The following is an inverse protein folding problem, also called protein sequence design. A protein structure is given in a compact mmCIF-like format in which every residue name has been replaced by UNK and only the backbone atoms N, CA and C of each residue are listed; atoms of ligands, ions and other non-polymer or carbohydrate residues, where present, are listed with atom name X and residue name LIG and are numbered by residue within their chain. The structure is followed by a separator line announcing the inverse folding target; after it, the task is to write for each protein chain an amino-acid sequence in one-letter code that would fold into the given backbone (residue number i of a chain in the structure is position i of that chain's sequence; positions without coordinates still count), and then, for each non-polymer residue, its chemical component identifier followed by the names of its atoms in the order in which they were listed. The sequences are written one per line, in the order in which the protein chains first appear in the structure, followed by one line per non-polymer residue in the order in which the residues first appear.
data_IF_613058854760
#
_entry.id   IF_613058854760
#
_cell.length_a   1.000
_cell.length_b   1.000
_cell.length_c   1.000
_cell.angle_alpha   90.00
_cell.angle_beta   90.00
_cell.angle_gamma   90.00
#
_symmetry.space_group_name_H-M   'P 1'
#
loop_
_entity.id
_entity.type
_entity.pdbx_description
1 polymer ?
#
# COMPACT_ATOMS: atom_id res chain seq x y z
N UNK A 1 -14.33 -21.81 -57.35
CA UNK A 1 -12.87 -21.65 -57.16
C UNK A 1 -12.51 -20.38 -57.20
N UNK A 2 -12.21 -19.69 -56.88
CA UNK A 2 -11.72 -18.21 -56.83
C UNK A 2 -10.47 -17.63 -56.26
N UNK A 3 -9.59 -17.24 -57.44
CA UNK A 3 -8.26 -17.12 -56.99
C UNK A 3 -8.27 -15.45 -56.19
N UNK A 4 -7.87 -15.76 -54.93
CA UNK A 4 -7.29 -13.95 -54.65
C UNK A 4 -6.04 -13.83 -54.52
N UNK A 5 -6.53 -12.53 -55.33
CA UNK A 5 -4.61 -11.95 -55.46
C UNK A 5 -4.43 -11.05 -54.36
N UNK A 6 -3.41 -11.19 -53.76
CA UNK A 6 -2.64 -10.66 -52.59
C UNK A 6 -1.81 -9.41 -52.92
N UNK A 7 -2.73 -8.28 -52.45
CA UNK A 7 -1.66 -6.86 -52.68
C UNK A 7 -0.53 -7.05 -52.20
N UNK A 8 0.78 -6.87 -51.86
CA UNK A 8 2.21 -6.84 -51.27
C UNK A 8 1.93 -5.08 -51.39
N UNK A 9 2.07 -4.57 -50.46
CA UNK A 9 2.15 -3.33 -49.82
C UNK A 9 3.55 -3.00 -49.79
N UNK A 10 4.64 -2.15 -50.30
CA UNK A 10 5.94 -1.71 -50.02
C UNK A 10 5.75 -0.83 -49.21
N UNK A 11 6.49 -1.03 -47.56
CA UNK A 11 6.16 0.43 -46.87
C UNK A 11 7.97 0.97 -46.98
N UNK A 12 8.27 1.89 -47.02
CA UNK A 12 9.25 3.28 -47.19
C UNK A 12 9.98 2.79 -45.99
N UNK A 13 11.40 2.50 -46.44
CA UNK A 13 12.63 2.32 -45.60
C UNK A 13 12.64 3.70 -45.24
N UNK A 14 12.91 3.80 -43.72
CA UNK A 14 13.22 5.38 -43.08
C UNK A 14 14.83 5.07 -42.92
N UNK A 15 15.67 5.96 -43.53
CA UNK A 15 17.23 5.99 -43.26
C UNK A 15 17.26 6.04 -41.98
N UNK A 16 17.71 5.27 -41.41
CA UNK A 16 18.26 5.33 -39.42
C UNK A 16 19.90 6.14 -39.66
N UNK A 17 19.61 7.22 -38.78
CA UNK A 17 21.34 8.07 -38.84
C UNK A 17 22.02 7.22 -38.05
N UNK A 18 23.17 6.81 -38.60
CA UNK A 18 24.02 6.34 -37.76
C UNK A 18 24.83 6.87 -36.70
N UNK A 19 24.39 7.15 -35.83
CA UNK A 19 25.13 8.05 -34.21
C UNK A 19 26.23 7.21 -34.35
N UNK A 20 27.63 7.31 -34.31
CA UNK A 20 28.16 6.93 -33.49
C UNK A 20 28.38 6.80 -32.49
N UNK A 21 28.26 5.55 -31.96
CA UNK A 21 28.90 5.23 -30.21
C UNK A 21 29.98 5.03 -29.95
N UNK A 22 30.75 5.80 -28.97
CA UNK A 22 32.39 5.52 -28.44
C UNK A 22 32.24 4.87 -27.27
N UNK A 23 33.11 3.79 -27.41
CA UNK A 23 32.96 2.49 -26.65
C UNK A 23 33.84 2.64 -25.56
N UNK A 24 33.19 3.39 -24.63
CA UNK A 24 34.07 2.97 -23.17
C UNK A 24 34.03 1.95 -22.43
N UNK A 25 35.44 1.37 -22.57
CA UNK A 25 35.91 0.19 -21.51
C UNK A 25 35.15 0.06 -20.45
N UNK A 26 33.88 -0.41 -20.03
CA UNK A 26 33.96 -1.17 -18.66
C UNK A 26 34.76 -2.58 -18.54
N UNK A 27 35.76 -2.05 -17.73
CA UNK A 27 36.36 -3.26 -17.24
C UNK A 27 35.57 -3.79 -16.08
N UNK A 28 35.14 -5.28 -16.52
CA UNK A 28 34.53 -6.03 -15.27
C UNK A 28 35.40 -6.64 -14.37
N UNK A 29 35.28 -6.19 -13.45
CA UNK A 29 36.38 -7.23 -12.33
C UNK A 29 35.22 -8.33 -11.59
N UNK A 30 35.64 -9.66 -12.10
CA UNK A 30 35.02 -10.77 -12.11
C UNK A 30 35.84 -10.97 -10.25
N UNK A 31 34.05 -10.59 -9.38
CA UNK A 31 33.79 -11.32 -8.15
C UNK A 31 33.46 -12.68 -8.28
N UNK A 32 34.74 -12.98 -7.73
CA UNK A 32 34.92 -15.05 -7.62
C UNK A 32 34.08 -15.55 -6.28
N UNK A 33 32.46 -16.03 -7.01
CA UNK A 33 32.01 -16.51 -6.10
C UNK A 33 33.27 -17.91 -4.99
N UNK A 34 33.07 -18.15 -4.26
CA UNK A 34 33.78 -18.47 -2.85
C UNK A 34 32.57 -19.74 -2.66
N UNK A 35 32.77 -20.70 -2.94
CA UNK A 35 32.00 -22.23 -2.79
C UNK A 35 31.62 -22.31 -1.33
N UNK A 36 30.37 -22.73 -1.26
CA UNK A 36 30.21 -23.14 0.21
C UNK A 36 30.63 -24.28 0.45
N UNK A 37 31.89 -24.66 1.33
CA UNK A 37 32.02 -25.98 1.49
C UNK A 37 31.42 -26.61 2.38
N UNK A 38 31.27 -27.87 2.19
CA UNK A 38 29.95 -29.37 2.65
C UNK A 38 30.63 -29.02 4.81
N UNK A 39 29.02 -28.42 4.89
CA UNK A 39 28.71 -28.35 6.44
C UNK A 39 27.96 -29.94 6.52
N UNK A 40 28.39 -30.83 6.83
CA UNK A 40 28.18 -32.21 7.59
C UNK A 40 26.31 -32.41 8.38
N UNK A 41 25.70 -33.61 7.13
CA UNK A 41 24.23 -34.06 7.97
C UNK A 41 24.67 -34.43 9.12
N UNK A 42 24.24 -33.99 10.34
CA UNK A 42 24.22 -34.19 11.66
C UNK A 42 23.13 -34.07 12.04
N UNK A 43 22.24 -35.30 11.78
CA UNK A 43 20.71 -35.86 12.24
C UNK A 43 21.01 -35.73 13.72
N UNK A 44 20.15 -34.65 14.87
CA UNK A 44 20.21 -34.55 16.06
C UNK A 44 18.47 -34.24 16.01
N UNK A 45 18.19 -35.43 16.68
CA UNK A 45 16.86 -35.56 16.97
C UNK A 45 16.61 -34.71 18.22
N UNK A 46 15.87 -33.44 17.84
CA UNK A 46 15.19 -32.36 18.97
C UNK A 46 14.23 -33.64 19.38
N UNK A 47 13.76 -33.54 20.72
CA UNK A 47 12.69 -33.73 21.81
C UNK A 47 11.88 -33.36 21.78
N UNK A 48 10.68 -33.41 21.89
CA UNK A 48 8.96 -33.56 21.88
C UNK A 48 8.69 -32.65 23.24
N UNK A 49 9.25 -31.37 23.56
CA UNK A 49 9.49 -30.51 24.53
C UNK A 49 9.20 -29.30 24.20
N UNK A 50 8.58 -29.00 23.07
CA UNK A 50 8.41 -27.50 22.31
C UNK A 50 6.86 -27.16 22.17
N UNK A 51 6.09 -28.11 22.34
CA UNK A 51 4.72 -28.45 22.06
C UNK A 51 4.04 -27.75 23.26
N UNK A 52 4.20 -27.32 24.71
CA UNK A 52 3.94 -27.01 25.60
C UNK A 52 2.60 -26.16 24.99
N UNK A 53 1.19 -26.98 25.07
CA UNK A 53 0.25 -26.62 25.01
C UNK A 53 -0.01 -25.00 26.14
N UNK A 54 -0.55 -24.47 25.63
CA UNK A 54 -0.82 -23.00 26.24
C UNK A 54 -2.22 -23.16 26.68
N UNK A 55 -2.45 -24.15 27.99
CA UNK A 55 -3.57 -24.15 28.62
C UNK A 55 -4.34 -22.56 28.31
N UNK A 56 -5.01 -22.73 27.29
CA UNK A 56 -6.25 -21.89 26.75
C UNK A 56 -7.43 -22.04 28.17
N UNK A 57 -7.39 -20.73 28.99
CA UNK A 57 -8.38 -20.82 29.97
C UNK A 57 -9.39 -20.60 29.65
N UNK A 58 -10.60 -21.80 29.99
CA UNK A 58 -11.55 -22.17 29.30
C UNK A 58 -12.70 -21.21 29.90
N UNK A 59 -12.48 -20.26 30.93
CA UNK A 59 -13.31 -19.66 31.14
C UNK A 59 -13.03 -18.19 30.65
N UNK A 60 -12.08 -17.66 30.22
CA UNK A 60 -11.78 -16.61 29.29
C UNK A 60 -12.64 -16.62 27.83
N UNK A 61 -12.39 -18.09 27.39
CA UNK A 61 -13.15 -18.47 26.27
C UNK A 61 -14.49 -18.19 26.51
N UNK A 62 -15.58 -18.97 27.97
CA UNK A 62 -16.83 -18.47 27.73
C UNK A 62 -17.19 -17.01 27.95
N UNK A 63 -16.41 -16.29 28.21
CA UNK A 63 -16.72 -14.85 28.14
C UNK A 63 -16.82 -14.17 27.00
N UNK A 64 -15.71 -14.87 26.53
CA UNK A 64 -16.05 -14.01 24.69
C UNK A 64 -17.10 -14.40 23.96
N UNK A 65 -17.18 -15.54 23.68
CA UNK A 65 -18.23 -16.53 23.45
C UNK A 65 -19.76 -15.91 24.04
N UNK A 66 -19.77 -15.22 25.15
CA UNK A 66 -20.86 -14.92 25.54
C UNK A 66 -21.42 -13.42 25.44
N UNK A 67 -20.23 -12.82 25.02
CA UNK A 67 -20.36 -11.34 24.50
C UNK A 67 -20.80 -11.22 22.86
N UNK A 68 -20.17 -12.67 22.25
CA UNK A 68 -20.66 -12.33 20.81
C UNK A 68 -22.37 -12.83 21.23
N UNK A 69 -23.11 -12.08 21.80
CA UNK A 69 -24.60 -12.02 21.35
C UNK A 69 -25.27 -12.39 20.21
N UNK A 70 -25.65 -13.35 19.98
CA UNK A 70 -26.76 -13.63 19.00
C UNK A 70 -26.05 -14.62 17.63
N UNK A 71 -24.86 -14.99 18.14
CA UNK A 71 -24.46 -16.92 17.54
C UNK A 71 -24.83 -17.96 17.96
N UNK A 72 -26.49 -18.11 17.59
CA UNK A 72 -26.58 -19.58 18.11
C UNK A 72 -25.20 -21.05 18.66
N UNK A 73 -25.77 -20.79 19.85
CA UNK A 73 -25.27 -21.58 20.43
C UNK A 73 -25.51 -23.45 19.87
N UNK A 74 -24.78 -24.07 19.63
CA UNK A 74 -24.09 -25.67 19.72
C UNK A 74 -25.75 -26.57 19.79
N UNK A 75 -26.18 -27.06 18.79
CA UNK A 75 -27.87 -27.74 19.05
C UNK A 75 -26.71 -29.03 18.06
N UNK A 76 -26.56 -29.76 18.36
CA UNK A 76 -26.28 -31.01 17.57
C UNK A 76 -27.61 -31.60 17.06
N UNK A 77 -27.56 -32.14 15.90
CA UNK A 77 -28.68 -32.59 15.34
C UNK A 77 -29.71 -31.59 14.84
N UNK A 78 -30.44 -30.89 15.74
CA UNK A 78 -31.58 -29.98 14.95
C UNK A 78 -30.87 -29.16 13.42
N UNK A 79 -31.23 -29.74 12.56
CA UNK A 79 -30.68 -29.32 11.15
C UNK A 79 -31.26 -27.38 10.80
N UNK A 80 -30.62 -26.98 10.77
CA UNK A 80 -30.25 -25.47 10.57
C UNK A 80 -31.61 -24.63 9.81
N UNK A 81 -32.33 -25.77 9.12
CA UNK A 81 -33.53 -25.58 8.55
C UNK A 81 -35.01 -25.59 9.24
N UNK A 82 -35.28 -26.05 10.28
CA UNK A 82 -36.06 -25.85 11.45
C UNK A 82 -36.23 -24.79 12.20
N UNK A 83 -34.87 -23.57 12.59
CA UNK A 83 -34.78 -22.62 12.84
C UNK A 83 -34.97 -21.20 12.74
N UNK A 84 -34.66 -21.43 10.83
CA UNK A 84 -34.82 -19.83 10.04
C UNK A 84 -36.20 -20.26 9.74
N UNK A 85 -36.92 -21.06 9.22
CA UNK A 85 -38.13 -20.78 8.53
C UNK A 85 -39.22 -21.88 10.14
N UNK A 86 -39.45 -20.98 10.79
CA UNK A 86 -40.50 -20.83 11.80
C UNK A 86 -41.68 -21.72 11.77
N UNK A 87 -41.69 -23.16 12.23
CA UNK A 87 -42.71 -24.32 11.89
C UNK A 87 -43.23 -24.16 10.96
N UNK A 88 -42.76 -24.23 9.52
CA UNK A 88 -43.37 -24.13 7.97
C UNK A 88 -42.52 -25.26 7.34
N UNK A 89 -43.38 -26.13 7.58
CA UNK A 89 -43.27 -26.82 6.23
C UNK A 89 -42.60 -27.11 4.75
N UNK A 90 -41.16 -27.11 4.94
CA UNK A 90 -40.56 -26.69 3.42
C UNK A 90 -40.84 -28.00 2.19
N UNK A 91 -41.10 -27.75 1.65
CA UNK A 91 -41.09 -28.29 0.15
C UNK A 91 -39.77 -29.06 -0.44
N UNK A 92 -39.98 -30.38 -0.53
CA UNK A 92 -38.84 -30.91 -1.10
C UNK A 92 -38.28 -30.30 -2.07
N UNK A 93 -38.38 -29.80 -2.87
CA UNK A 93 -37.90 -28.64 -4.10
C UNK A 93 -37.62 -27.55 -3.44
N UNK A 94 -37.82 -26.80 -2.69
CA UNK A 94 -37.30 -25.71 -1.57
C UNK A 94 -35.95 -26.18 -1.38
N UNK A 95 -36.37 -27.40 -0.51
CA UNK A 95 -34.85 -27.45 0.60
C UNK A 95 -33.92 -28.14 -0.25
N UNK A 96 -34.04 -28.78 -1.42
CA UNK A 96 -32.87 -28.89 -2.59
C UNK A 96 -32.52 -27.63 -3.12
N UNK A 97 -33.40 -26.46 -3.43
CA UNK A 97 -32.49 -25.19 -4.13
C UNK A 97 -31.96 -25.00 -2.63
N UNK A 98 -32.54 -24.44 -1.68
CA UNK A 98 -31.61 -24.21 -0.61
C UNK A 98 -30.34 -24.45 -0.27
N UNK A 99 -30.41 -26.10 -0.14
CA UNK A 99 -29.42 -26.98 -0.01
C UNK A 99 -28.20 -26.61 -1.27
N UNK A 100 -28.62 -26.35 -2.82
CA UNK A 100 -27.67 -26.01 -3.76
C UNK A 100 -27.14 -24.58 -3.49
N UNK A 101 -28.19 -23.59 -3.12
CA UNK A 101 -28.07 -22.10 -2.91
C UNK A 101 -26.45 -22.03 -1.33
N UNK A 102 -26.71 -23.05 -0.63
CA UNK A 102 -25.30 -22.81 0.72
C UNK A 102 -24.54 -23.82 0.23
N UNK A 103 -24.66 -25.04 -0.56
CA UNK A 103 -23.59 -25.50 -0.94
C UNK A 103 -22.70 -24.55 -2.04
N UNK A 104 -23.07 -23.49 -2.88
CA UNK A 104 -22.74 -22.61 -3.71
C UNK A 104 -22.07 -21.54 -2.92
N UNK A 105 -22.98 -21.07 -2.13
CA UNK A 105 -22.18 -20.02 -1.32
C UNK A 105 -20.93 -20.05 -0.81
N UNK A 106 -20.69 -21.68 -0.22
CA UNK A 106 -19.39 -22.43 0.76
C UNK A 106 -18.56 -22.22 -0.40
N UNK A 107 -18.80 -22.76 -1.98
CA UNK A 107 -17.75 -22.93 -2.84
C UNK A 107 -17.23 -21.66 -2.92
N UNK A 108 -18.05 -20.77 -3.32
CA UNK A 108 -17.46 -19.33 -3.43
C UNK A 108 -16.58 -18.32 -2.08
N UNK A 109 -17.82 -18.49 -0.94
CA UNK A 109 -16.59 -17.85 0.30
C UNK A 109 -14.87 -19.04 0.10
N UNK A 110 -14.74 -20.10 -0.20
CA UNK A 110 -13.59 -20.77 0.30
C UNK A 110 -12.81 -20.45 -1.46
N UNK A 111 -13.33 -20.13 -2.27
CA UNK A 111 -12.36 -19.24 -3.52
C UNK A 111 -12.10 -18.21 -3.05
N UNK A 112 -12.96 -17.31 -2.48
CA UNK A 112 -12.20 -15.77 -2.11
C UNK A 112 -11.44 -16.30 -0.85
N UNK A 113 -11.37 -16.80 0.46
CA UNK A 113 -10.31 -17.21 1.21
C UNK A 113 -8.95 -17.76 0.73
N UNK A 114 -9.19 -18.53 -0.56
CA UNK A 114 -8.15 -18.98 -1.13
C UNK A 114 -7.10 -17.75 -1.82
N UNK A 115 -7.78 -17.21 -2.35
CA UNK A 115 -7.41 -15.85 -3.72
C UNK A 115 -7.03 -14.81 -2.46
N UNK A 116 -7.60 -14.62 -0.93
CA UNK A 116 -6.86 -13.79 -0.18
C UNK A 116 -6.09 -14.30 0.36
N UNK A 117 -5.59 -15.68 0.92
CA UNK A 117 -4.37 -16.18 1.46
C UNK A 117 -3.30 -16.13 0.07
N UNK A 118 -3.56 -16.17 -1.16
CA UNK A 118 -2.32 -15.90 -1.98
C UNK A 118 -1.90 -14.01 -2.31
N UNK A 119 -3.05 -13.29 -1.82
CA UNK A 119 -2.84 -11.88 -1.98
C UNK A 119 -1.65 -11.72 -0.47
N UNK A 120 -2.36 -12.22 0.21
CA UNK A 120 -1.49 -11.82 2.12
C UNK A 120 -0.68 -12.58 1.56
N UNK A 121 -0.19 -13.76 1.45
CA UNK A 121 1.40 -13.65 1.05
C UNK A 121 2.04 -13.19 0.38
N UNK A 122 2.05 -12.81 -0.86
CA UNK A 122 2.38 -12.17 -1.55
C UNK A 122 2.37 -10.29 -1.04
N UNK A 123 1.68 -9.76 0.10
CA UNK A 123 1.88 -8.61 0.88
C UNK A 123 3.15 -9.00 2.00
N UNK A 124 2.63 -9.61 2.61
CA UNK A 124 3.75 -10.67 4.01
C UNK A 124 5.14 -10.36 3.26
N UNK A 125 5.82 -10.72 2.01
CA UNK A 125 7.04 -10.55 1.06
C UNK A 125 7.39 -9.32 0.79
N UNK A 126 6.95 -8.24 0.87
CA UNK A 126 6.57 -7.22 0.89
C UNK A 126 8.24 -6.43 1.78
N UNK A 127 9.42 -6.57 1.27
CA UNK A 127 10.15 -6.15 2.23
C UNK A 127 10.24 -5.11 3.32
N UNK A 128 9.56 -4.35 2.66
CA UNK A 128 9.57 -2.82 3.22
C UNK A 128 8.92 -2.55 4.17
N UNK A 129 7.81 -3.15 4.07
CA UNK A 129 6.17 -2.94 5.22
C UNK A 129 5.76 -3.92 5.87
N UNK A 130 5.62 -5.63 4.92
CA UNK A 130 4.67 -6.12 5.26
C UNK A 130 3.47 -5.91 4.89
N UNK A 131 2.40 -7.00 5.78
CA UNK A 131 0.78 -7.01 5.55
C UNK A 131 0.16 -5.59 6.35
N UNK A 132 -0.05 -4.67 5.99
CA UNK A 132 -0.73 -3.87 6.63
C UNK A 132 -2.61 -4.42 6.28
N UNK A 133 -3.30 -4.43 5.42
CA UNK A 133 -4.17 -5.11 5.55
C UNK A 133 -5.00 -5.19 7.12
N UNK A 134 -4.44 -6.70 7.83
CA UNK A 134 -4.97 -6.61 9.05
C UNK A 134 -4.91 -4.97 9.96
N UNK A 135 -4.23 -4.19 9.87
CA UNK A 135 -4.44 -2.70 10.59
C UNK A 135 -6.35 -2.20 10.11
N UNK A 136 -5.99 -2.28 8.95
CA UNK A 136 -7.79 -2.22 7.93
C UNK A 136 -8.47 -2.98 8.84
N UNK A 137 -8.54 -3.87 8.59
CA UNK A 137 -9.50 -5.03 9.07
C UNK A 137 -9.66 -4.97 10.10
N UNK A 138 -9.11 -4.03 11.53
CA UNK A 138 -9.28 -4.24 12.80
C UNK A 138 -9.78 -2.97 12.99
N UNK A 139 -10.27 -2.26 12.12
CA UNK A 139 -11.02 -1.03 12.05
C UNK A 139 -12.34 -0.79 12.23
N UNK A 140 -13.29 -0.43 13.21
CA UNK A 140 -15.02 -0.49 13.08
C UNK A 140 -15.45 0.36 11.87
N UNK A 141 -16.20 -0.32 11.39
CA UNK A 141 -17.03 -0.22 10.16
C UNK A 141 -17.63 0.87 10.80
N UNK A 142 -17.75 1.97 9.14
CA UNK A 142 -17.95 3.17 9.16
C UNK A 142 -19.39 3.69 9.73
N UNK A 143 -20.38 2.30 9.45
CA UNK A 143 -21.99 2.33 9.68
C UNK A 143 -21.71 2.06 11.12
N UNK A 144 -21.05 1.42 12.15
CA UNK A 144 -20.92 0.92 13.60
C UNK A 144 -20.52 2.60 14.07
N UNK A 145 -19.21 2.94 13.04
CA UNK A 145 -19.34 4.72 13.90
C UNK A 145 -20.06 5.66 13.59
N UNK A 146 -21.03 5.48 12.89
CA UNK A 146 -21.98 6.72 12.59
C UNK A 146 -23.44 6.31 13.64
N UNK A 147 -23.52 4.62 13.61
CA UNK A 147 -24.38 5.04 15.04
C UNK A 147 -24.07 5.31 16.20
N UNK A 148 -22.62 5.06 16.52
CA UNK A 148 -22.54 5.36 17.88
C UNK A 148 -21.84 7.22 17.94
N UNK A 149 -22.09 7.87 16.84
CA UNK A 149 -21.61 9.47 16.71
C UNK A 149 -22.42 10.16 17.38
N UNK A 150 -23.65 9.94 18.34
CA UNK A 150 -24.37 11.74 18.47
C UNK A 150 -23.49 12.47 19.31
N UNK A 151 -22.54 12.35 19.90
CA UNK A 151 -21.41 13.13 20.53
C UNK A 151 -19.71 12.86 20.20
N UNK A 152 -19.21 13.43 19.23
CA UNK A 152 -17.74 13.88 18.70
C UNK A 152 -17.58 14.94 17.88
N UNK A 153 -17.89 15.62 19.17
CA UNK A 153 -17.16 16.73 18.15
C UNK A 153 -15.52 16.71 17.72
N UNK A 154 -15.84 15.79 16.11
CA UNK A 154 -13.95 16.15 15.69
C UNK A 154 -14.28 17.47 15.14
N UNK A 155 -12.88 18.29 15.83
CA UNK A 155 -12.02 19.18 15.30
C UNK A 155 -11.03 18.54 13.99
N UNK A 156 -11.81 19.29 13.19
CA UNK A 156 -10.92 18.81 11.84
C UNK A 156 -9.45 19.57 11.77
N UNK A 157 -8.84 18.62 12.11
CA UNK A 157 -7.24 18.98 11.88
C UNK A 157 -7.14 19.29 10.59
N UNK A 158 -6.22 20.46 10.84
CA UNK A 158 -5.94 21.51 9.68
C UNK A 158 -5.28 20.60 8.59
N UNK A 159 -5.61 20.56 7.18
CA UNK A 159 -4.83 19.49 6.22
C UNK A 159 -3.74 20.04 6.05
N UNK A 160 -2.93 19.16 6.56
CA UNK A 160 -1.40 18.85 6.27
C UNK A 160 -1.23 19.08 4.23
N UNK A 161 -0.77 20.35 4.18
CA UNK A 161 -0.21 20.57 2.80
C UNK A 161 0.36 19.52 2.19
N UNK A 162 -0.13 19.20 1.44
CA UNK A 162 0.86 18.13 0.67
C UNK A 162 2.26 18.58 0.42
N UNK A 163 3.60 18.09 0.83
CA UNK A 163 4.97 18.30 0.47
C UNK A 163 4.96 18.91 -1.30
N UNK A 164 5.33 19.53 -1.86
CA UNK A 164 5.46 19.31 -2.94
C UNK A 164 6.38 18.50 -3.52
N UNK A 165 6.22 18.34 -4.64
CA UNK A 165 7.24 17.71 -5.24
C UNK A 165 8.82 18.48 -6.21
N UNK A 166 9.52 17.80 -6.03
CA UNK A 166 10.74 18.42 -6.91
C UNK A 166 11.02 19.17 -8.46
N UNK A 167 10.60 20.51 -8.09
CA UNK A 167 10.65 21.23 -9.37
C UNK A 167 11.52 20.21 -10.83
N UNK A 168 10.78 20.57 -11.70
CA UNK A 168 11.54 20.46 -13.49
C UNK A 168 13.01 20.64 -13.27
N UNK A 169 13.94 19.74 -13.67
CA UNK A 169 15.19 20.07 -13.80
C UNK A 169 15.78 21.36 -14.51
N UNK A 170 14.87 21.51 -15.62
CA UNK A 170 14.73 23.03 -16.13
C UNK A 170 14.61 24.30 -15.46
N UNK A 171 13.55 23.99 -14.79
CA UNK A 171 13.29 25.14 -13.56
C UNK A 171 14.31 25.18 -12.87
N UNK A 172 14.80 24.22 -12.34
CA UNK A 172 15.73 24.17 -11.18
C UNK A 172 16.68 25.05 -11.47
N UNK A 173 17.42 24.64 -13.33
CA UNK A 173 18.71 25.33 -13.74
C UNK A 173 18.56 27.08 -13.99
N UNK A 174 17.31 27.53 -14.40
CA UNK A 174 16.74 28.26 -14.71
C UNK A 174 16.71 29.07 -13.59
N UNK A 175 16.43 28.80 -12.05
CA UNK A 175 16.30 29.07 -10.62
C UNK A 175 17.91 29.66 -10.39
N UNK A 176 18.99 28.60 -10.61
CA UNK A 176 20.58 28.71 -10.03
C UNK A 176 20.59 29.24 -11.02
N UNK A 177 20.77 29.63 -12.52
CA UNK A 177 21.24 30.69 -13.16
C UNK A 177 20.66 32.37 -12.72
N UNK A 178 19.71 32.18 -12.47
CA UNK A 178 19.10 33.71 -12.05
C UNK A 178 19.64 33.85 -10.10
N UNK A 179 19.86 32.98 -9.54
CA UNK A 179 20.58 33.20 -7.95
C UNK A 179 21.52 33.86 -8.26
N UNK A 180 22.72 33.25 -9.60
CA UNK A 180 23.71 32.91 -9.54
C UNK A 180 23.92 35.20 -10.24
N UNK A 181 23.09 34.97 -11.10
CA UNK A 181 22.77 37.03 -11.48
C UNK A 181 22.71 37.49 -10.50
N UNK A 182 21.45 37.40 -9.64
CA UNK A 182 21.50 38.40 -8.57
C UNK A 182 22.37 38.39 -7.47
N UNK A 183 23.08 37.43 -7.04
CA UNK A 183 24.42 37.34 -6.72
C UNK A 183 25.97 38.52 -6.85
N UNK A 184 25.83 38.30 -7.83
CA UNK A 184 26.83 39.41 -9.21
C UNK A 184 26.49 40.62 -9.18
N UNK A 185 25.03 40.77 -9.02
CA UNK A 185 24.87 41.79 -8.82
C UNK A 185 24.87 42.79 -7.62
N UNK A 186 24.42 41.90 -6.52
CA UNK A 186 24.82 42.29 -4.92
C UNK A 186 26.27 42.49 -4.86
N UNK A 187 26.97 41.61 -4.82
CA UNK A 187 28.34 42.22 -5.01
C UNK A 187 29.01 43.16 -5.73
N UNK A 188 28.35 43.64 -6.82
CA UNK A 188 28.80 45.31 -7.60
C UNK A 188 28.40 45.88 -7.05
N UNK A 189 27.26 46.06 -6.28
CA UNK A 189 26.84 47.38 -5.68
C UNK A 189 27.10 47.49 -4.44
N UNK A 190 27.50 49.10 -4.54
CA UNK A 190 28.44 50.01 -3.82
C UNK A 190 28.36 50.23 -2.69
N UNK A 191 26.59 49.87 -1.81
CA UNK A 191 26.11 50.10 -0.94
C UNK A 191 26.43 48.57 0.24
N UNK A 192 26.71 47.93 -0.84
CA UNK A 192 26.74 46.35 -0.28
C UNK A 192 28.28 45.99 0.13
N UNK A 193 28.75 47.00 -0.84
CA UNK A 193 30.64 46.58 -0.39
C UNK A 193 30.78 47.60 1.20
N UNK A 194 30.41 48.47 1.24
CA UNK A 194 30.56 49.63 2.20
C UNK A 194 30.32 48.44 3.65
N UNK A 195 28.70 48.20 3.81
CA UNK A 195 28.13 47.55 4.79
C UNK A 195 27.28 46.76 4.55
N UNK A 196 28.03 45.14 4.18
CA UNK A 196 27.06 44.29 4.02
C UNK A 196 25.82 43.60 4.97
N UNK A 197 26.37 43.67 6.33
CA UNK A 197 25.30 43.20 7.40
C UNK A 197 23.81 44.14 7.59
N UNK A 198 23.78 45.27 7.25
CA UNK A 198 23.25 46.35 7.41
C UNK A 198 21.92 46.30 6.15
N UNK A 199 22.68 46.64 5.15
CA UNK A 199 22.04 45.61 3.62
C UNK A 199 20.77 44.79 3.86
N UNK A 200 21.81 43.75 4.08
CA UNK A 200 21.08 42.14 4.66
C UNK A 200 19.87 42.60 5.83
N UNK A 201 20.03 43.15 6.55
CA UNK A 201 19.35 43.23 7.70
C UNK A 201 17.57 43.71 7.79
N UNK A 202 18.00 44.94 6.87
CA UNK A 202 17.58 46.01 6.04
C UNK A 202 16.18 45.37 5.03
N UNK A 203 16.79 44.47 3.96
CA UNK A 203 16.52 43.88 3.08
C UNK A 203 15.30 42.34 4.14
N UNK A 204 15.48 41.78 5.04
CA UNK A 204 15.19 40.75 5.99
C UNK A 204 13.77 41.39 6.61
N UNK A 205 13.57 43.10 7.23
CA UNK A 205 13.11 43.31 7.44
C UNK A 205 11.81 43.73 6.72
N UNK A 206 12.19 44.21 5.45
CA UNK A 206 11.32 44.58 4.53
C UNK A 206 10.46 43.56 3.89
N UNK A 207 11.12 42.32 3.95
CA UNK A 207 10.24 41.02 3.56
C UNK A 207 9.57 40.61 4.46
N UNK A 208 10.32 40.87 5.87
CA UNK A 208 8.87 40.72 7.09
C UNK A 208 7.56 41.70 6.73
N UNK A 209 7.78 42.76 6.59
CA UNK A 209 6.79 43.25 6.34
C UNK A 209 5.77 43.20 5.60
N UNK A 210 6.70 42.94 4.35
CA UNK A 210 5.75 42.76 3.29
C UNK A 210 4.42 41.55 3.33
N UNK A 211 5.19 40.31 3.89
CA UNK A 211 4.59 38.97 4.03
C UNK A 211 3.45 39.56 5.08
N UNK A 212 3.98 40.17 6.54
CA UNK A 212 2.55 40.57 6.98
C UNK A 212 1.53 41.48 6.63
N UNK A 213 1.72 42.30 5.39
CA UNK A 213 0.93 43.16 4.60
C UNK A 213 -0.22 42.27 3.68
N UNK A 214 0.74 40.94 3.73
CA UNK A 214 -0.04 40.29 2.39
C UNK A 214 -0.85 39.61 3.08
N UNK A 215 -1.00 39.06 4.25
CA UNK A 215 -2.08 38.43 5.30
C UNK A 215 -2.80 38.77 5.87
N UNK A 216 -3.28 40.52 5.96
CA UNK A 216 -4.26 40.87 5.87
C UNK A 216 -4.94 41.01 4.19
#
# INVERSE_FOLDING_TARGET
MGKVKSFKYKLPTTKLAKVMATTGKITKTKQKLQKPQNISKSFKNKTNEDMALKFVDINSLKKDISNLGNLKKNNSFKSIKSQKAGNKTIKKKEKLNIKRSLLKKKIDTMKELKEEEKVRQKRKNMSVIGDTNPLHDSLPSLESLLENKKKVNCRLSQRSTKKRGIDKAKQRKKKNINDIDLFKRAINDDLFKINPFEIISNHIQTVVEQERNKAI
#
